data_IF_248145589573
#
_entry.id   IF_248145589573
#
_cell.length_a   1.000
_cell.length_b   1.000
_cell.length_c   1.000
_cell.angle_alpha   90.00
_cell.angle_beta   90.00
_cell.angle_gamma   90.00
#
_symmetry.space_group_name_H-M   'P 1'
#
loop_
_entity.id
_entity.type
_entity.pdbx_description
1 polymer ?
#
# COMPACT_ATOMS: atom_id res chain seq x y z
N UNK A 1 -25.33 8.44 -4.16
CA UNK A 1 -25.02 6.93 -3.90
C UNK A 1 -25.98 5.42 -4.74
N UNK A 2 -26.66 5.78 -5.54
CA UNK A 2 -27.92 4.54 -5.84
C UNK A 2 -27.12 4.48 -7.45
N UNK A 3 -26.61 5.65 -8.33
CA UNK A 3 -25.96 5.47 -9.57
C UNK A 3 -24.83 5.33 -9.61
N UNK A 4 -23.90 4.93 -8.85
CA UNK A 4 -22.52 4.32 -8.37
C UNK A 4 -22.23 2.61 -8.01
N UNK A 5 -23.70 2.82 -7.47
CA UNK A 5 -23.82 0.97 -7.23
C UNK A 5 -24.06 0.36 -8.36
N UNK A 6 -25.69 0.34 -9.54
CA UNK A 6 -25.75 0.07 -10.46
C UNK A 6 -24.86 -0.09 -11.50
N UNK A 7 -23.33 0.35 -11.67
CA UNK A 7 -22.38 0.27 -13.07
C UNK A 7 -21.53 -0.13 -12.55
N UNK A 8 -21.55 -0.97 -11.03
CA UNK A 8 -20.12 -2.23 -10.76
C UNK A 8 -21.02 -3.58 -10.59
N UNK A 9 -22.10 -3.41 -10.52
CA UNK A 9 -22.66 -4.84 -10.36
C UNK A 9 -22.00 -6.12 -11.68
N UNK A 10 -22.22 -5.45 -12.73
CA UNK A 10 -21.96 -6.45 -13.85
C UNK A 10 -20.46 -7.06 -13.57
N UNK A 11 -19.26 -6.12 -13.15
CA UNK A 11 -18.14 -6.71 -13.31
C UNK A 11 -18.02 -7.64 -11.85
N UNK A 12 -18.95 -7.35 -11.08
CA UNK A 12 -18.84 -8.08 -9.93
C UNK A 12 -19.59 -9.67 -9.91
N UNK A 13 -20.44 -9.47 -11.12
CA UNK A 13 -20.92 -11.03 -11.39
C UNK A 13 -20.06 -11.48 -12.18
N UNK A 14 -19.10 -11.14 -13.19
CA UNK A 14 -18.02 -11.20 -13.47
C UNK A 14 -16.97 -11.99 -13.41
N UNK A 15 -16.20 -11.46 -11.92
CA UNK A 15 -15.39 -11.97 -10.79
C UNK A 15 -16.14 -13.20 -10.41
N UNK A 16 -17.48 -13.13 -10.07
CA UNK A 16 -17.97 -14.11 -9.03
C UNK A 16 -17.51 -15.51 -10.11
N UNK A 17 -18.30 -15.56 -11.13
CA UNK A 17 -17.93 -16.36 -12.06
C UNK A 17 -16.20 -16.92 -12.39
N UNK A 18 -15.49 -15.82 -12.55
CA UNK A 18 -14.03 -15.87 -12.56
C UNK A 18 -13.32 -16.89 -11.30
N UNK A 19 -14.02 -16.38 -10.24
CA UNK A 19 -14.08 -16.96 -8.94
C UNK A 19 -14.33 -18.57 -8.23
N UNK A 20 -15.49 -18.80 -9.13
CA UNK A 20 -16.35 -19.25 -8.62
C UNK A 20 -16.17 -20.44 -9.34
N UNK A 21 -16.10 -20.33 -10.86
CA UNK A 21 -16.40 -21.63 -11.51
C UNK A 21 -14.52 -21.52 -12.34
N UNK A 22 -14.06 -20.66 -12.68
CA UNK A 22 -13.16 -20.84 -13.77
C UNK A 22 -11.72 -21.05 -13.21
N UNK A 23 -11.49 -21.12 -11.53
CA UNK A 23 -10.54 -20.84 -11.11
C UNK A 23 -10.66 -22.59 -10.15
N UNK A 24 -11.87 -22.57 -9.61
CA UNK A 24 -11.84 -24.19 -9.53
C UNK A 24 -11.54 -25.24 -11.00
N UNK A 25 -11.85 -24.82 -11.85
CA UNK A 25 -12.05 -25.81 -13.01
C UNK A 25 -10.59 -25.59 -13.46
N UNK A 26 -9.95 -24.66 -13.54
CA UNK A 26 -8.33 -24.52 -14.10
C UNK A 26 -7.85 -25.81 -13.14
N UNK A 27 -8.05 -25.56 -11.52
CA UNK A 27 -7.11 -26.57 -10.82
C UNK A 27 -7.91 -27.83 -10.90
N UNK A 28 -8.54 -28.75 -11.31
CA UNK A 28 -9.06 -29.77 -11.91
C UNK A 28 -8.16 -30.09 -13.16
N UNK A 29 -8.00 -29.55 -13.75
CA UNK A 29 -7.41 -29.61 -14.90
C UNK A 29 -5.92 -30.21 -15.11
N UNK A 30 -5.31 -29.41 -14.01
CA UNK A 30 -4.00 -29.01 -13.34
C UNK A 30 -3.91 -30.46 -12.41
N UNK A 31 -4.69 -30.81 -12.21
CA UNK A 31 -4.21 -32.28 -10.62
C UNK A 31 -3.55 -31.49 -9.84
N UNK A 32 -3.69 -30.23 -9.54
CA UNK A 32 -3.18 -29.49 -8.57
C UNK A 32 -3.60 -29.99 -6.90
N UNK A 33 -3.05 -30.53 -6.04
CA UNK A 33 -3.02 -30.59 -5.04
C UNK A 33 -3.62 -29.84 -4.18
N UNK A 34 -4.46 -30.31 -3.01
CA UNK A 34 -5.36 -29.88 -2.14
C UNK A 34 -4.36 -29.02 -1.30
N UNK A 35 -3.32 -29.00 -1.25
CA UNK A 35 -2.15 -27.81 -0.64
C UNK A 35 -2.02 -26.80 -1.53
N UNK A 36 -1.60 -27.42 -2.67
CA UNK A 36 -1.49 -26.52 -3.86
C UNK A 36 -2.68 -25.58 -4.08
N UNK A 37 -3.56 -25.59 -3.99
CA UNK A 37 -5.01 -24.91 -4.17
C UNK A 37 -4.95 -23.42 -3.08
N UNK A 38 -4.93 -24.31 -2.04
CA UNK A 38 -4.91 -23.37 -0.51
C UNK A 38 -3.39 -22.12 -1.27
N UNK A 39 -2.44 -22.72 -1.29
CA UNK A 39 -0.93 -21.97 -1.58
C UNK A 39 -1.43 -21.26 -2.72
N UNK A 40 -2.01 -21.34 -3.96
CA UNK A 40 -2.04 -20.21 -4.78
C UNK A 40 -3.62 -19.55 -4.26
N UNK A 41 -4.10 -19.74 -3.58
CA UNK A 41 -5.10 -18.37 -2.95
C UNK A 41 -4.84 -18.09 -1.81
N UNK A 42 -3.80 -18.35 -1.06
CA UNK A 42 -2.79 -17.29 -0.11
C UNK A 42 -2.16 -16.29 -0.93
N UNK A 43 -1.63 -16.75 -2.11
CA UNK A 43 -0.46 -15.59 -3.25
C UNK A 43 -1.58 -15.14 -3.49
N UNK A 44 -2.92 -15.22 -4.13
CA UNK A 44 -3.81 -14.00 -5.29
C UNK A 44 -4.30 -13.63 -4.02
N UNK A 45 -4.80 -13.60 -2.87
CA UNK A 45 -5.56 -12.75 -1.83
C UNK A 45 -4.36 -11.87 -1.21
N UNK A 46 -3.41 -12.22 -1.19
CA UNK A 46 -2.59 -11.62 -0.07
C UNK A 46 -1.37 -10.68 -1.02
N UNK A 47 -0.86 -10.87 -2.41
CA UNK A 47 -0.43 -10.61 -2.89
C UNK A 47 -1.14 -8.88 -3.75
N UNK A 48 -2.52 -9.35 -3.70
CA UNK A 48 -3.61 -8.26 -4.19
C UNK A 48 -3.47 -7.28 -3.37
N UNK A 49 -3.66 -7.62 -1.98
CA UNK A 49 -3.38 -7.03 -0.61
C UNK A 49 -2.34 -5.75 -0.30
N UNK A 50 -0.99 -6.53 -0.64
CA UNK A 50 -0.19 -6.05 -0.27
C UNK A 50 0.13 -4.86 -1.52
N UNK A 51 -0.15 -5.11 -3.08
CA UNK A 51 -0.56 -4.58 -4.08
C UNK A 51 -1.18 -3.23 -3.19
N UNK A 52 -2.41 -3.20 -2.83
CA UNK A 52 -3.07 -2.32 -3.17
C UNK A 52 -2.51 -1.53 -1.49
N UNK A 53 -1.96 -2.26 -0.70
CA UNK A 53 -1.62 -1.47 0.30
C UNK A 53 -0.35 -0.85 0.23
N UNK A 54 0.49 -0.76 -0.65
CA UNK A 54 1.63 -0.37 -1.35
C UNK A 54 1.33 0.83 -2.38
N UNK A 55 0.34 0.67 -3.09
CA UNK A 55 -0.38 2.14 -3.96
C UNK A 55 -1.41 2.92 -3.10
N UNK A 56 -1.77 2.66 -1.59
CA UNK A 56 -2.95 3.43 -1.25
C UNK A 56 -1.43 4.31 -0.02
N UNK A 57 -0.63 3.74 0.53
CA UNK A 57 0.49 3.60 1.20
C UNK A 57 1.25 5.33 0.55
N UNK A 58 1.40 5.42 -0.96
CA UNK A 58 2.04 6.50 -1.86
C UNK A 58 1.15 7.36 -1.82
N UNK A 59 -0.02 6.80 -1.97
CA UNK A 59 -1.04 7.86 -2.66
C UNK A 59 -1.35 8.77 -1.48
N UNK A 60 -1.18 8.70 -0.28
CA UNK A 60 -1.76 9.14 0.81
C UNK A 60 -0.48 9.82 2.02
N UNK A 61 0.63 9.46 1.55
CA UNK A 61 1.88 9.55 2.17
C UNK A 61 2.11 9.12 3.56
N UNK A 62 1.21 8.21 3.75
CA UNK A 62 1.10 6.69 4.98
C UNK A 62 2.96 6.69 5.37
N UNK A 63 2.86 6.17 6.52
CA UNK A 63 4.77 5.96 6.67
C UNK A 63 4.87 4.85 6.06
N UNK A 64 6.10 4.85 5.68
CA UNK A 64 6.33 3.84 4.75
C UNK A 64 6.75 2.17 5.59
N UNK A 65 6.92 2.46 6.62
CA UNK A 65 7.55 1.77 7.02
C UNK A 65 6.70 0.43 8.24
N UNK A 66 5.11 1.00 7.52
CA UNK A 66 3.89 -0.14 7.23
C UNK A 66 4.04 -1.10 6.32
N UNK A 67 4.97 -0.69 4.95
CA UNK A 67 4.66 -1.84 4.37
C UNK A 67 6.33 -2.85 4.07
N UNK A 68 6.65 -2.55 5.80
CA UNK A 68 7.57 -3.70 5.97
C UNK A 68 7.12 -4.58 7.77
N UNK A 69 6.16 -3.85 8.36
CA UNK A 69 5.09 -4.16 9.20
C UNK A 69 4.11 -5.03 9.43
N UNK A 70 3.46 -5.10 8.05
CA UNK A 70 2.87 -5.93 7.75
C UNK A 70 2.97 -7.23 7.03
N UNK A 71 4.37 -7.70 6.60
CA UNK A 71 4.80 -8.93 5.48
C UNK A 71 5.49 -9.52 7.21
N UNK A 72 6.18 -8.88 8.31
CA UNK A 72 6.31 -9.25 9.56
C UNK A 72 5.33 -10.15 10.54
N UNK A 73 4.57 -8.41 10.59
CA UNK A 73 3.23 -9.46 11.09
C UNK A 73 2.42 -10.83 10.57
N UNK A 74 2.61 -10.74 9.22
CA UNK A 74 1.74 -12.17 8.68
C UNK A 74 2.44 -12.98 8.76
N UNK A 75 3.98 -13.16 8.07
CA UNK A 75 5.00 -14.07 8.98
C UNK A 75 4.70 -14.38 10.22
N UNK A 76 4.51 -13.54 10.87
CA UNK A 76 4.93 -14.02 12.81
C UNK A 76 3.53 -15.05 13.16
N UNK A 77 2.39 -14.31 13.05
CA UNK A 77 1.38 -14.85 13.04
C UNK A 77 0.71 -15.53 12.28
N UNK A 78 0.58 -15.73 11.54
CA UNK A 78 0.61 -17.18 10.48
C UNK A 78 1.37 -18.39 10.51
N UNK A 79 2.90 -18.15 10.49
CA UNK A 79 3.60 -19.06 11.13
C UNK A 79 3.82 -19.89 12.51
N UNK A 80 4.09 -18.39 13.50
CA UNK A 80 4.60 -18.87 14.47
C UNK A 80 3.55 -19.38 15.73
N UNK A 81 2.36 -18.51 15.61
CA UNK A 81 1.33 -18.34 16.25
C UNK A 81 0.16 -19.13 16.30
N UNK A 82 -0.63 -19.16 14.45
CA UNK A 82 -1.59 -20.14 14.83
C UNK A 82 -1.06 -20.77 13.91
N UNK A 83 -0.04 -21.25 13.17
CA UNK A 83 0.58 -22.34 12.78
C UNK A 83 -0.22 -22.93 11.14
N UNK A 84 -0.77 -21.98 10.43
CA UNK A 84 -1.60 -22.00 9.65
C UNK A 84 -0.71 -22.64 7.89
N UNK A 85 0.54 -22.09 8.28
CA UNK A 85 1.17 -22.55 7.11
C UNK A 85 2.34 -22.87 7.77
N UNK A 86 3.04 -23.71 6.90
CA UNK A 86 4.66 -24.47 7.06
C UNK A 86 5.21 -23.19 7.05
N UNK A 87 6.63 -23.58 7.75
CA UNK A 87 7.79 -22.70 7.82
C UNK A 87 8.30 -21.62 6.55
N UNK A 88 8.45 -22.65 5.40
CA UNK A 88 9.04 -22.42 4.56
C UNK A 88 7.83 -21.80 3.60
N UNK A 89 6.86 -22.03 3.51
CA UNK A 89 5.30 -20.88 2.83
C UNK A 89 5.40 -20.10 3.45
N UNK A 90 5.50 -20.03 5.03
CA UNK A 90 5.58 -19.02 5.28
C UNK A 90 6.69 -17.66 5.36
N UNK A 91 7.85 -18.03 5.12
CA UNK A 91 9.16 -17.31 4.71
C UNK A 91 8.75 -16.82 3.31
N UNK A 92 8.09 -17.59 2.30
CA UNK A 92 8.29 -17.11 0.60
C UNK A 92 7.06 -16.19 0.49
N UNK A 93 6.38 -16.21 1.50
CA UNK A 93 5.25 -14.83 1.94
C UNK A 93 5.46 -14.19 1.89
N UNK A 94 6.40 -13.88 3.24
CA UNK A 94 6.72 -12.56 3.51
C UNK A 94 7.96 -12.05 2.38
N UNK A 95 8.76 -12.83 2.12
CA UNK A 95 9.31 -12.18 1.00
C UNK A 95 8.86 -11.89 -0.21
N UNK A 96 7.54 -12.35 -0.55
CA UNK A 96 6.73 -11.83 -1.68
C UNK A 96 6.14 -10.61 -1.13
N UNK A 97 5.56 -10.32 -0.22
CA UNK A 97 5.07 -9.27 0.61
C UNK A 97 5.71 -7.92 0.35
N UNK A 98 7.37 -8.10 0.78
CA UNK A 98 8.17 -7.06 0.92
C UNK A 98 9.07 -6.95 -0.80
N UNK A 99 8.96 -7.35 -2.02
CA UNK A 99 8.66 -7.37 -3.19
C UNK A 99 7.74 -6.63 -3.59
N UNK A 100 6.57 -7.11 -3.34
CA UNK A 100 5.60 -6.42 -4.33
C UNK A 100 5.08 -4.96 -3.19
N UNK A 101 5.41 -4.89 -2.30
CA UNK A 101 5.25 -3.16 -1.45
C UNK A 101 6.18 -2.76 -1.81
N UNK A 102 7.50 -2.61 -2.12
CA UNK A 102 8.71 -1.97 -3.25
C UNK A 102 8.64 -1.63 -4.36
N UNK A 103 7.73 -2.46 -5.15
CA UNK A 103 7.70 -2.15 -6.13
C UNK A 103 6.54 -1.46 -6.40
N UNK A 104 5.18 -1.34 -5.38
CA UNK A 104 4.32 -0.12 -5.84
C UNK A 104 4.72 1.15 -4.85
N UNK A 105 5.29 0.83 -3.88
CA UNK A 105 6.07 2.32 -3.34
C UNK A 105 7.18 2.83 -4.48
N UNK A 106 7.61 2.08 -5.23
CA UNK A 106 8.79 2.47 -6.15
C UNK A 106 8.25 2.51 -7.66
N UNK A 107 7.32 2.22 -7.67
CA UNK A 107 6.80 2.09 -8.64
C UNK A 107 6.21 3.91 -9.35
N UNK A 108 6.56 4.10 -10.56
CA UNK A 108 6.16 5.25 -10.66
C UNK A 108 5.66 6.06 -10.17
N UNK A 109 6.07 7.44 -9.74
CA UNK A 109 6.22 8.09 -9.18
C UNK A 109 5.59 9.65 -9.44
N UNK A 110 4.97 9.81 -11.03
CA UNK A 110 4.09 10.73 -11.60
C UNK A 110 2.82 11.48 -10.34
N UNK A 111 2.85 10.27 -9.79
CA UNK A 111 1.29 10.85 -8.70
C UNK A 111 1.52 10.58 -7.27
N UNK A 112 3.12 11.23 -7.00
CA UNK A 112 2.85 11.29 -5.38
C UNK A 112 2.91 12.30 -5.32
N UNK A 113 2.18 12.87 -3.91
CA UNK A 113 1.35 14.14 -3.29
C UNK A 113 2.39 15.35 -3.05
N UNK A 114 3.86 14.99 -3.29
CA UNK A 114 4.78 15.87 -3.51
C UNK A 114 4.91 16.89 -4.87
N UNK A 115 4.95 15.68 -5.76
CA UNK A 115 4.62 16.39 -7.04
C UNK A 115 3.77 17.00 -7.47
N UNK A 116 2.54 16.93 -7.02
CA UNK A 116 1.30 18.16 -6.75
C UNK A 116 1.47 19.14 -5.98
N UNK A 117 2.51 19.66 -5.22
CA UNK A 117 2.66 20.44 -4.54
C UNK A 117 3.04 21.65 -5.64
N UNK A 118 1.75 22.90 -5.86
CA UNK A 118 2.16 24.23 -6.38
C UNK A 118 3.58 24.72 -5.99
N UNK A 119 3.84 24.72 -7.32
CA UNK A 119 5.32 25.70 -6.84
C UNK A 119 4.83 26.92 -6.23
N UNK A 120 5.45 26.82 -5.02
CA UNK A 120 4.88 28.53 -4.37
C UNK A 120 5.70 29.48 -5.31
N UNK A 121 4.98 29.99 -6.03
CA UNK A 121 5.38 31.29 -7.50
C UNK A 121 5.50 32.53 -6.32
N UNK A 122 6.86 32.39 -6.22
CA UNK A 122 7.55 33.43 -5.35
C UNK A 122 8.32 33.07 -5.11
N UNK A 123 9.69 32.28 -5.02
CA UNK A 123 10.59 31.32 -4.46
C UNK A 123 11.59 33.32 -3.61
N UNK A 124 11.71 32.99 -2.62
CA UNK A 124 12.58 34.32 -1.34
C UNK A 124 12.77 35.40 -2.04
N UNK A 125 11.70 36.19 -2.81
CA UNK A 125 11.95 37.31 -3.19
C UNK A 125 11.47 38.39 -1.55
N UNK A 126 12.72 38.79 -0.72
CA UNK A 126 12.87 39.85 0.44
C UNK A 126 13.63 39.73 1.34
N UNK A 127 15.01 39.39 0.42
CA UNK A 127 16.52 39.54 1.02
C UNK A 127 17.08 40.44 0.42
N UNK A 128 16.83 40.95 -0.62
CA UNK A 128 17.54 41.93 -1.53
C UNK A 128 16.74 43.38 -1.38
N UNK A 129 16.86 44.35 -0.96
CA UNK A 129 16.31 45.99 -1.19
C UNK A 129 15.10 45.85 -0.90
N UNK A 130 15.17 46.36 0.57
CA UNK A 130 13.96 47.25 0.87
C UNK A 130 14.39 47.46 2.70
N UNK A 131 15.05 48.51 2.93
CA UNK A 131 14.05 50.06 3.21
C UNK A 131 13.68 49.56 4.66
N UNK A 132 14.39 49.55 5.39
CA UNK A 132 13.78 50.17 6.95
C UNK A 132 12.52 50.18 7.52
N UNK A 133 11.84 49.19 7.60
CA UNK A 133 10.84 48.57 8.68
C UNK A 133 11.72 47.37 9.90
N UNK A 134 11.64 47.53 10.88
CA UNK A 134 11.68 46.73 12.26
C UNK A 134 10.01 45.91 12.23
N UNK A 135 10.47 44.72 11.37
CA UNK A 135 9.20 43.65 11.63
C UNK A 135 9.26 43.27 13.40
N UNK A 136 8.73 43.66 14.63
CA UNK A 136 9.25 43.44 15.77
C UNK A 136 8.49 42.04 15.94
N UNK A 137 9.19 40.92 15.89
CA UNK A 137 8.53 39.44 15.85
C UNK A 137 8.46 39.83 17.93
N UNK A 138 7.11 39.21 18.11
CA UNK A 138 6.86 39.49 19.72
C UNK A 138 7.42 37.37 20.05
N UNK A 139 8.58 37.58 20.96
CA UNK A 139 9.14 37.00 21.52
C UNK A 139 8.64 37.05 23.04
N UNK A 140 7.69 35.92 22.79
CA UNK A 140 6.96 35.28 24.32
C UNK A 140 7.10 33.93 24.60
N UNK A 141 8.47 34.19 25.39
CA UNK A 141 9.29 33.03 25.32
C UNK A 141 10.11 33.24 26.76
N UNK A 142 9.94 33.90 27.56
CA UNK A 142 10.72 34.28 28.87
C UNK A 142 11.35 32.89 29.17
N UNK A 143 12.88 33.83 29.64
CA UNK A 143 13.49 33.22 30.38
C UNK A 143 14.02 34.89 31.21
N UNK A 144 13.60 34.95 32.39
CA UNK A 144 14.33 36.10 32.89
C UNK A 144 15.51 35.92 34.19
N UNK A 145 17.03 36.29 33.65
CA UNK A 145 18.07 36.14 34.40
C UNK A 145 18.99 34.60 34.03
#
# INVERSE_FOLDING_TARGET
MQKKFKKYYGNQWLVAIVLGVLVPFGAQLLNVSGLNKVIWLYLVVNSSYMLYLGYITRKNGLFPLVLLIMPVFFTLISTFWLRLVSHQYGFYFGLLYIVLSLFTFLGDTRDDPDENMIPVEGGFHGLTEAGDEKYAVPVDGGFQS
#
